data_IF_541229880297
#
_entry.id   IF_541229880297
#
_cell.length_a   1.000
_cell.length_b   1.000
_cell.length_c   1.000
_cell.angle_alpha   90.00
_cell.angle_beta   90.00
_cell.angle_gamma   90.00
#
_symmetry.space_group_name_H-M   'P 1'
#
loop_
_entity.id
_entity.type
_entity.pdbx_description
1 polymer ?
#
# COMPACT_ATOMS: atom_id res chain seq x y z
N UNK A 1 -26.74 -38.52 1.43
CA UNK A 1 -26.40 -37.81 1.73
C UNK A 1 -24.94 -37.27 -0.06
N UNK A 2 -25.10 -35.92 -0.22
CA UNK A 2 -24.99 -36.18 -1.69
C UNK A 2 -23.19 -35.32 -1.32
N UNK A 3 -22.43 -36.63 -0.46
CA UNK A 3 -20.98 -35.77 -0.33
C UNK A 3 -20.12 -35.47 -1.53
N UNK A 4 -20.34 -35.41 -2.17
CA UNK A 4 -19.37 -34.83 -3.47
C UNK A 4 -19.99 -32.96 -3.22
N UNK A 5 -21.48 -32.66 -3.42
CA UNK A 5 -21.59 -31.24 -3.44
C UNK A 5 -20.84 -30.52 -2.09
N UNK A 6 -20.76 -31.52 -0.69
CA UNK A 6 -20.48 -30.74 0.16
C UNK A 6 -18.77 -30.48 -0.02
N UNK A 7 -18.26 -31.05 -0.45
CA UNK A 7 -16.59 -30.77 -0.89
C UNK A 7 -16.81 -30.14 -1.39
N UNK A 8 -17.72 -30.18 -2.42
CA UNK A 8 -17.12 -28.85 -3.82
C UNK A 8 -17.23 -27.44 -3.34
N UNK A 9 -18.47 -27.08 -1.94
CA UNK A 9 -18.94 -26.17 -1.18
C UNK A 9 -17.46 -25.48 -0.52
N UNK A 10 -17.21 -26.73 0.42
CA UNK A 10 -15.99 -26.55 0.91
C UNK A 10 -14.86 -26.47 -0.01
N UNK A 11 -14.51 -26.92 -0.76
CA UNK A 11 -13.12 -26.07 -1.98
C UNK A 11 -13.56 -24.93 -1.98
N UNK A 12 -14.49 -24.53 -2.37
CA UNK A 12 -15.44 -22.82 -3.18
C UNK A 12 -15.01 -22.23 -1.90
N UNK A 13 -15.33 -22.83 -0.57
CA UNK A 13 -15.16 -22.05 0.76
C UNK A 13 -13.58 -21.89 0.93
N UNK A 14 -12.53 -22.77 0.68
CA UNK A 14 -11.27 -22.76 1.14
C UNK A 14 -10.30 -21.89 -0.18
N UNK A 15 -11.18 -22.01 -1.25
CA UNK A 15 -10.25 -20.61 -2.80
C UNK A 15 -10.66 -19.65 -1.90
N UNK A 16 -11.74 -19.01 -1.80
CA UNK A 16 -12.31 -17.71 -1.30
C UNK A 16 -11.48 -17.61 -0.13
N UNK A 17 -11.42 -17.96 1.11
CA UNK A 17 -10.78 -17.65 2.39
C UNK A 17 -9.10 -17.77 1.70
N UNK A 18 -8.64 -18.25 1.41
CA UNK A 18 -7.10 -18.02 0.37
C UNK A 18 -6.85 -16.99 -0.29
N UNK A 19 -8.29 -16.16 -1.18
CA UNK A 19 -7.50 -15.30 -1.87
C UNK A 19 -7.87 -14.09 -0.87
N UNK A 20 -8.90 -14.21 -0.01
CA UNK A 20 -9.33 -12.86 0.82
C UNK A 20 -8.02 -12.73 1.69
N UNK A 21 -7.13 -13.92 2.25
CA UNK A 21 -6.12 -13.36 2.72
C UNK A 21 -4.58 -13.24 2.16
N UNK A 22 -4.59 -13.48 1.17
CA UNK A 22 -3.59 -13.27 -0.01
C UNK A 22 -3.39 -11.69 -0.62
N UNK A 23 -4.38 -11.77 -1.07
CA UNK A 23 -5.02 -10.49 -1.77
C UNK A 23 -6.23 -9.51 -1.13
N UNK A 24 -6.81 -9.57 -0.22
CA UNK A 24 -7.89 -9.15 0.48
C UNK A 24 -9.13 -9.01 -0.21
N UNK A 25 -9.89 -7.98 -0.25
CA UNK A 25 -11.13 -7.70 -0.94
C UNK A 25 -10.75 -7.46 -2.71
N UNK A 26 -11.59 -8.48 -3.39
CA UNK A 26 -11.41 -8.08 -4.88
C UNK A 26 -12.58 -6.82 -5.26
N UNK A 27 -12.02 -6.17 -6.73
CA UNK A 27 -12.75 -5.30 -7.00
C UNK A 27 -13.19 -5.66 -8.57
N UNK A 28 -13.98 -5.20 -8.94
CA UNK A 28 -13.74 -5.20 -11.00
C UNK A 28 -12.84 -5.10 -11.41
N UNK A 29 -11.97 -4.04 -10.81
CA UNK A 29 -11.06 -3.49 -11.58
C UNK A 29 -10.10 -4.32 -11.40
N UNK A 30 -9.87 -5.26 -10.04
CA UNK A 30 -8.86 -6.37 -9.80
C UNK A 30 -9.36 -7.11 -11.13
N UNK A 31 -10.65 -7.39 -11.44
CA UNK A 31 -10.69 -8.40 -11.98
C UNK A 31 -10.63 -8.19 -13.55
N UNK A 32 -10.99 -6.89 -14.07
CA UNK A 32 -10.53 -6.25 -15.33
C UNK A 32 -9.46 -6.41 -15.77
N UNK A 33 -8.14 -6.04 -14.93
CA UNK A 33 -7.01 -5.89 -14.80
C UNK A 33 -6.39 -7.67 -15.31
N UNK A 34 -6.81 -8.63 -14.34
CA UNK A 34 -5.72 -9.62 -14.22
C UNK A 34 -6.94 -10.44 -15.85
N UNK A 35 -8.17 -10.03 -16.22
CA UNK A 35 -8.47 -10.20 -17.83
C UNK A 35 -8.16 -9.97 -18.54
N UNK A 36 -7.28 -8.28 -18.67
CA UNK A 36 -7.01 -7.54 -19.71
C UNK A 36 -5.43 -8.10 -19.77
N UNK A 37 -4.87 -8.57 -18.61
CA UNK A 37 -3.53 -9.05 -18.68
C UNK A 37 -3.16 -10.50 -19.04
N UNK A 38 -3.98 -11.31 -19.09
CA UNK A 38 -4.73 -12.66 -20.12
C UNK A 38 -5.03 -12.56 -21.33
N UNK A 39 -4.86 -11.17 -21.91
CA UNK A 39 -4.18 -11.26 -23.41
C UNK A 39 -3.34 -10.27 -23.65
N UNK A 40 -2.65 -9.78 -22.63
CA UNK A 40 -1.60 -9.22 -23.22
C UNK A 40 0.20 -9.49 -22.77
N UNK A 41 0.71 -10.68 -22.61
CA UNK A 41 1.69 -10.77 -22.15
C UNK A 41 2.69 -10.96 -20.53
N UNK A 42 1.32 -11.36 -20.01
CA UNK A 42 1.85 -11.94 -18.15
C UNK A 42 2.01 -13.53 -18.42
N UNK A 43 2.75 -14.28 -18.91
CA UNK A 43 2.96 -15.57 -19.03
C UNK A 43 3.65 -15.83 -17.22
N UNK A 44 2.58 -15.98 -16.02
CA UNK A 44 3.19 -16.44 -15.14
C UNK A 44 4.25 -17.78 -15.53
N UNK A 45 5.13 -17.47 -14.66
CA UNK A 45 6.53 -18.38 -15.00
C UNK A 45 5.62 -19.85 -14.38
N UNK A 46 6.04 -21.48 -14.20
CA UNK A 46 5.54 -21.98 -13.95
C UNK A 46 5.80 -22.26 -12.18
N UNK A 47 7.02 -21.67 -12.44
CA UNK A 47 7.27 -21.67 -11.00
C UNK A 47 6.31 -20.82 -9.96
N UNK A 48 5.78 -19.81 -10.04
CA UNK A 48 4.80 -19.04 -9.40
C UNK A 48 4.06 -20.01 -9.45
N UNK A 49 2.88 -19.99 -10.53
CA UNK A 49 2.26 -21.05 -10.46
C UNK A 49 1.89 -22.10 -9.52
N UNK A 50 2.99 -22.89 -9.92
CA UNK A 50 3.74 -24.09 -7.95
C UNK A 50 3.60 -23.70 -7.21
N UNK A 51 4.06 -22.58 -6.89
CA UNK A 51 4.26 -21.60 -6.03
C UNK A 51 2.51 -21.13 -4.80
N UNK A 52 2.00 -20.59 -5.76
CA UNK A 52 0.20 -20.30 -5.97
C UNK A 52 -0.44 -21.36 -5.21
N UNK A 53 -0.43 -22.76 -5.80
CA UNK A 53 -1.10 -24.26 -5.85
C UNK A 53 -0.19 -24.83 -4.74
N UNK A 54 0.94 -24.69 -4.31
CA UNK A 54 1.53 -24.73 -3.27
C UNK A 54 0.89 -24.36 -1.53
N UNK A 55 0.92 -22.90 -2.02
CA UNK A 55 0.37 -22.42 -0.91
C UNK A 55 -0.94 -22.69 -0.58
N UNK A 56 -1.79 -22.62 -1.30
CA UNK A 56 -3.02 -22.67 -1.45
C UNK A 56 -3.63 -23.84 -0.50
N UNK A 57 -2.72 -25.48 -1.08
CA UNK A 57 -3.08 -26.51 -0.41
C UNK A 57 -2.29 -26.62 0.99
N UNK A 58 -1.64 -26.11 1.13
CA UNK A 58 -0.67 -25.96 2.83
C UNK A 58 -1.20 -25.01 3.40
N UNK A 59 -2.17 -23.80 3.32
CA UNK A 59 -2.72 -23.08 3.99
C UNK A 59 -4.15 -23.43 4.33
N UNK A 60 -4.79 -23.56 3.31
CA UNK A 60 -6.63 -23.83 3.68
C UNK A 60 -6.54 -25.02 2.76
N UNK A 61 -6.72 -24.92 2.25
CA UNK A 61 -6.89 -26.59 0.62
C UNK A 61 -7.25 -27.50 1.56
N UNK A 62 -5.99 -28.40 2.26
CA UNK A 62 -5.83 -29.75 2.71
C UNK A 62 -6.75 -29.70 4.44
N UNK A 63 -6.39 -28.42 5.00
CA UNK A 63 -7.36 -28.16 6.26
C UNK A 63 -8.90 -27.89 6.13
N UNK A 64 -9.69 -27.65 4.91
CA UNK A 64 -10.84 -27.67 4.54
C UNK A 64 -11.55 -29.04 4.62
N UNK A 65 -10.84 -29.62 3.41
CA UNK A 65 -11.13 -31.06 3.04
C UNK A 65 -11.01 -32.19 4.21
N UNK A 66 -9.91 -32.23 5.04
CA UNK A 66 -9.40 -33.27 6.50
C UNK A 66 -11.09 -33.05 7.08
N UNK A 67 -11.36 -31.76 7.66
CA UNK A 67 -12.47 -31.12 8.45
C UNK A 67 -13.81 -31.40 7.95
N UNK A 68 -13.82 -31.23 6.80
CA UNK A 68 -15.00 -31.14 5.93
C UNK A 68 -15.33 -32.88 6.18
N UNK A 69 -14.40 -33.77 5.49
CA UNK A 69 -14.52 -35.55 5.49
C UNK A 69 -14.58 -35.73 6.51
N UNK A 70 -13.82 -35.07 7.99
CA UNK A 70 -14.69 -36.20 9.61
C UNK A 70 -15.80 -35.43 9.69
N UNK A 71 -16.19 -34.34 9.17
CA UNK A 71 -17.22 -34.00 9.73
C UNK A 71 -18.83 -34.98 9.01
N UNK A 72 -18.32 -34.86 7.55
CA UNK A 72 -19.39 -36.01 7.03
C UNK A 72 -19.56 -37.20 7.07
N UNK A 73 -18.44 -37.55 8.05
CA UNK A 73 -18.26 -39.34 8.29
C UNK A 73 -18.81 -39.04 9.55
N UNK A 74 -18.52 -38.10 10.78
CA UNK A 74 -19.39 -38.41 12.06
C UNK A 74 -20.93 -37.90 11.54
N UNK A 75 -21.18 -37.05 11.08
CA UNK A 75 -22.66 -36.52 9.83
C UNK A 75 -23.20 -38.26 9.67
N UNK A 76 -22.50 -39.05 9.03
CA UNK A 76 -23.24 -39.84 8.61
C UNK A 76 -23.19 -41.24 9.56
N UNK A 77 -22.32 -41.39 10.50
CA UNK A 77 -22.46 -42.06 11.73
C UNK A 77 -23.63 -42.21 13.01
N UNK A 78 -23.69 -40.77 12.79
CA UNK A 78 -24.09 -40.69 14.29
C UNK A 78 -25.68 -39.50 13.92
N UNK A 79 -25.80 -39.44 12.48
CA UNK A 79 -27.27 -38.67 12.25
C UNK A 79 -28.71 -39.79 12.32
N UNK A 80 -29.72 -39.45 12.77
CA UNK A 80 -30.25 -37.96 12.85
C UNK A 80 -29.66 -37.30 13.79
N UNK A 81 -29.43 -36.32 13.84
CA UNK A 81 -29.04 -35.25 15.32
C UNK A 81 -30.32 -34.54 15.43
N UNK A 82 -30.60 -34.63 17.16
CA UNK A 82 -31.59 -33.39 17.61
C UNK A 82 -30.89 -32.49 18.29
N UNK A 83 -31.09 -30.83 17.69
CA UNK A 83 -30.79 -30.06 18.49
C UNK A 83 -31.58 -29.30 19.40
N UNK A 84 -31.62 -29.09 20.54
CA UNK A 84 -32.10 -28.96 21.06
C UNK A 84 -31.51 -27.15 22.02
N UNK A 85 -32.24 -26.37 21.69
CA UNK A 85 -31.83 -24.53 22.15
C UNK A 85 -32.24 -24.22 23.86
N UNK A 86 -31.40 -24.58 24.33
CA UNK A 86 -31.98 -24.28 26.06
C UNK A 86 -31.95 -23.16 26.53
N UNK A 87 -31.84 -21.94 25.82
CA UNK A 87 -31.96 -21.10 26.88
C UNK A 87 -32.87 -19.79 26.15
N UNK A 88 -34.05 -20.22 25.21
CA UNK A 88 -34.89 -19.09 24.99
C UNK A 88 -36.49 -19.65 24.85
N UNK A 89 -37.40 -19.36 26.19
CA UNK A 89 -38.66 -19.72 25.54
C UNK A 89 -39.10 -18.89 24.58
N UNK A 90 -40.14 -19.75 23.55
CA UNK A 90 -40.53 -21.14 23.60
C UNK A 90 -39.48 -21.58 23.41
N UNK A 91 -39.55 -23.32 23.42
CA UNK A 91 -38.53 -24.18 22.93
C UNK A 91 -38.62 -24.72 21.53
N UNK A 92 -38.12 -24.15 20.51
CA UNK A 92 -38.02 -24.64 19.46
C UNK A 92 -36.56 -25.41 19.05
N UNK A 93 -37.40 -26.87 18.80
CA UNK A 93 -36.39 -28.09 18.59
C UNK A 93 -36.47 -27.95 17.04
N UNK A 94 -35.37 -28.18 16.41
CA UNK A 94 -35.02 -28.40 15.00
C UNK A 94 -34.59 -29.77 14.55
N UNK A 95 -34.91 -30.57 13.44
CA UNK A 95 -34.18 -31.77 13.56
C UNK A 95 -33.72 -31.43 12.34
N UNK A 96 -32.24 -31.65 12.23
CA UNK A 96 -31.41 -31.50 10.97
C UNK A 96 -30.86 -32.84 10.23
N UNK A 97 -31.60 -32.63 9.36
CA UNK A 97 -31.60 -33.50 7.91
C UNK A 97 -30.31 -33.50 7.43
N UNK A 98 -29.77 -34.76 6.65
CA UNK A 98 -28.72 -34.25 6.04
C UNK A 98 -28.68 -33.32 4.65
N UNK A 99 -30.12 -33.15 4.19
CA UNK A 99 -29.67 -32.00 3.31
C UNK A 99 -30.01 -30.54 3.19
N UNK A 100 -29.74 -30.21 4.71
CA UNK A 100 -29.57 -28.81 5.48
C UNK A 100 -28.40 -28.35 5.15
N UNK A 101 -27.40 -29.68 5.64
CA UNK A 101 -25.84 -29.37 5.72
C UNK A 101 -25.15 -29.15 4.42
N UNK A 102 -25.60 -29.34 3.08
CA UNK A 102 -25.69 -28.75 2.18
C UNK A 102 -25.86 -27.23 1.84
N UNK A 103 -27.22 -26.81 2.21
CA UNK A 103 -27.43 -25.73 1.80
C UNK A 103 -26.82 -24.49 3.08
N UNK A 104 -26.54 -25.28 4.23
CA UNK A 104 -25.03 -24.45 5.22
C UNK A 104 -24.09 -24.34 4.02
N UNK A 105 -23.24 -25.13 3.76
CA UNK A 105 -22.30 -24.99 3.02
C UNK A 105 -22.17 -23.97 1.92
N UNK A 106 -23.93 -24.23 0.94
CA UNK A 106 -23.63 -23.31 0.08
C UNK A 106 -24.03 -21.76 0.37
N UNK A 107 -24.81 -21.71 1.78
CA UNK A 107 -24.72 -20.35 2.12
C UNK A 107 -23.50 -19.58 2.65
N UNK A 108 -23.13 -20.40 3.53
CA UNK A 108 -21.22 -20.40 3.89
C UNK A 108 -20.75 -19.84 2.39
N UNK A 109 -20.16 -20.27 1.50
CA UNK A 109 -20.51 -20.11 0.12
C UNK A 109 -20.28 -18.97 -0.38
N UNK A 110 -21.65 -18.70 -0.54
CA UNK A 110 -22.01 -17.35 -1.22
C UNK A 110 -21.77 -16.39 -0.11
N UNK A 111 -21.64 -16.30 1.06
CA UNK A 111 -21.37 -15.18 1.70
C UNK A 111 -19.78 -14.96 1.84
N UNK A 112 -19.05 -15.95 1.68
CA UNK A 112 -17.66 -15.81 1.43
C UNK A 112 -17.53 -15.06 0.32
N UNK A 113 -18.03 -15.30 -0.80
CA UNK A 113 -18.53 -15.30 -2.29
C UNK A 113 -18.39 -13.08 -2.25
N UNK A 114 -19.38 -13.00 -1.34
CA UNK A 114 -20.01 -11.85 -0.92
C UNK A 114 -18.89 -10.68 -0.24
N UNK A 115 -18.46 -11.42 0.80
CA UNK A 115 -17.52 -10.89 1.33
C UNK A 115 -15.74 -10.62 0.71
N UNK A 116 -15.88 -11.25 -0.86
CA UNK A 116 -14.58 -11.12 -1.60
C UNK A 116 -15.10 -9.81 -2.00
N UNK A 117 -16.17 -9.88 -2.87
CA UNK A 117 -16.59 -8.99 -4.19
C UNK A 117 -16.74 -8.18 -3.45
N UNK A 118 -16.15 -7.02 -3.60
CA UNK A 118 -17.00 -5.76 -3.78
C UNK A 118 -16.99 -5.17 -4.90
N UNK A 119 -18.18 -4.58 -5.38
CA UNK A 119 -18.35 -4.12 -6.26
C UNK A 119 -17.71 -2.59 -6.67
N UNK A 120 -16.76 -2.19 -7.89
CA UNK A 120 -15.98 -0.74 -7.58
C UNK A 120 -17.22 0.16 -7.34
N UNK A 121 -16.75 0.32 -6.23
CA UNK A 121 -17.47 2.18 -6.20
C UNK A 121 -16.92 3.31 -6.84
N UNK A 122 -17.19 2.85 -8.33
CA UNK A 122 -16.47 4.38 -8.93
C UNK A 122 -18.09 5.06 -8.64
N UNK A 123 -17.65 5.91 -7.65
CA UNK A 123 -18.25 7.12 -7.73
C UNK A 123 -17.58 8.16 -8.09
N UNK A 124 -18.10 8.68 -9.61
CA UNK A 124 -17.90 9.82 -10.03
C UNK A 124 -17.93 11.01 -9.38
N UNK A 125 -17.00 10.89 -8.50
CA UNK A 125 -16.80 12.57 -7.41
C UNK A 125 -16.28 13.76 -8.29
N UNK A 126 -17.18 14.76 -8.66
CA UNK A 126 -16.23 15.95 -8.89
C UNK A 126 -15.69 16.97 -7.75
N UNK A 127 -15.08 15.92 -6.96
CA UNK A 127 -14.76 16.75 -5.35
C UNK A 127 -13.10 17.06 -6.19
N UNK A 128 -12.54 16.52 -6.80
CA UNK A 128 -11.49 17.11 -7.40
C UNK A 128 -11.55 18.12 -8.38
N UNK A 129 -13.09 17.74 -9.41
CA UNK A 129 -12.80 19.23 -10.45
C UNK A 129 -13.16 20.12 -9.37
N UNK A 130 -14.63 20.45 -8.24
CA UNK A 130 -14.52 21.57 -7.60
C UNK A 130 -13.73 21.57 -6.39
N UNK A 131 -12.55 21.24 -5.72
CA UNK A 131 -11.83 21.54 -4.80
C UNK A 131 -10.26 21.78 -5.16
N UNK A 132 -10.15 21.30 -6.61
CA UNK A 132 -8.40 21.44 -6.89
C UNK A 132 -8.18 23.21 -7.10
N UNK A 133 -7.33 23.34 -6.34
CA UNK A 133 -6.26 24.52 -6.58
C UNK A 133 -5.42 24.29 -7.52
N UNK A 134 -5.01 25.24 -8.59
CA UNK A 134 -4.01 25.62 -9.66
C UNK A 134 -2.98 26.34 -9.15
N UNK A 135 -1.41 25.29 -8.70
CA UNK A 135 -0.55 26.42 -8.11
C UNK A 135 -0.23 27.34 -9.05
N UNK A 136 -0.03 27.56 -10.24
CA UNK A 136 0.49 28.59 -11.09
C UNK A 136 0.56 29.64 -10.68
N UNK A 137 -0.15 30.05 -9.87
CA UNK A 137 -0.54 31.68 -9.75
C UNK A 137 -0.28 31.77 -8.30
N UNK A 138 -0.37 30.55 -7.34
CA UNK A 138 -0.47 31.11 -5.93
C UNK A 138 0.81 31.30 -5.41
N UNK A 139 2.06 30.17 -5.64
CA UNK A 139 3.40 30.24 -5.50
C UNK A 139 4.09 31.76 -5.44
N UNK A 140 4.74 32.46 -4.91
CA UNK A 140 5.40 33.24 -5.00
C UNK A 140 6.70 33.15 -3.66
N UNK A 141 7.73 33.16 -4.41
CA UNK A 141 9.29 33.20 -3.93
C UNK A 141 9.70 34.52 -2.88
N UNK A 142 9.94 33.93 -1.94
CA UNK A 142 10.90 34.94 -0.77
C UNK A 142 11.97 35.70 -1.64
N UNK A 143 12.04 37.24 -1.51
CA UNK A 143 13.15 37.92 -2.37
C UNK A 143 14.47 37.15 -2.12
N UNK A 144 14.72 36.10 -0.53
CA UNK A 144 15.72 35.83 -1.13
C UNK A 144 15.65 33.89 -1.07
N UNK A 145 15.85 33.36 -1.96
CA UNK A 145 15.66 32.14 -2.19
C UNK A 145 16.38 31.09 -0.63
N UNK A 146 15.46 30.35 -0.48
CA UNK A 146 16.36 28.83 0.56
C UNK A 146 16.15 27.92 -0.16
N UNK A 147 17.25 27.13 -0.08
CA UNK A 147 17.51 25.67 -0.27
C UNK A 147 16.02 24.88 0.42
N UNK A 148 15.64 23.48 -0.68
CA UNK A 148 14.70 22.97 0.03
C UNK A 148 15.21 21.73 0.25
N UNK A 149 14.62 21.13 1.73
CA UNK A 149 15.32 19.55 1.49
C UNK A 149 14.58 18.78 2.19
N UNK A 150 13.98 17.79 1.86
CA UNK A 150 12.90 17.07 1.98
C UNK A 150 13.33 15.64 2.03
N UNK A 151 13.17 15.29 3.53
CA UNK A 151 13.59 14.14 3.91
C UNK A 151 11.79 13.30 3.80
N UNK A 152 12.03 11.54 3.02
CA UNK A 152 10.99 11.06 3.13
C UNK A 152 11.70 9.89 3.89
N UNK A 153 10.78 9.83 5.35
CA UNK A 153 10.90 8.69 6.28
C UNK A 153 10.16 7.16 6.11
N UNK A 154 10.77 6.07 6.02
CA UNK A 154 10.18 4.83 5.03
C UNK A 154 9.53 4.48 6.07
N UNK A 155 8.79 3.93 5.97
CA UNK A 155 7.73 2.94 7.19
C UNK A 155 7.84 4.03 8.71
N UNK A 156 7.51 5.09 8.62
CA UNK A 156 8.11 5.79 9.84
C UNK A 156 6.32 6.05 10.43
N UNK A 157 5.99 6.35 11.94
CA UNK A 157 4.90 6.54 12.33
C UNK A 157 5.39 7.15 14.06
N UNK A 158 3.94 7.65 14.54
CA UNK A 158 4.37 8.21 15.85
C UNK A 158 4.26 7.22 16.91
N UNK A 159 3.92 5.86 16.86
CA UNK A 159 3.96 5.32 17.64
C UNK A 159 5.33 4.84 18.18
N UNK A 160 6.08 5.32 17.12
CA UNK A 160 7.98 4.54 17.86
C UNK A 160 8.07 5.64 19.03
N UNK A 161 7.31 6.82 19.00
CA UNK A 161 8.14 7.86 20.22
C UNK A 161 7.29 7.05 21.61
N UNK A 162 8.16 7.93 23.08
CA UNK A 162 7.79 7.74 24.33
C UNK A 162 6.52 8.04 24.40
N UNK A 163 5.70 6.99 25.19
CA UNK A 163 4.65 7.28 26.28
C UNK A 163 4.38 8.48 26.56
N UNK A 164 5.18 9.14 26.72
CA UNK A 164 5.47 10.40 27.37
C UNK A 164 4.98 11.31 26.39
N UNK A 165 5.41 11.27 25.71
CA UNK A 165 5.29 11.83 24.05
C UNK A 165 4.10 11.56 23.07
N UNK A 166 3.04 10.91 23.89
CA UNK A 166 1.73 10.05 22.83
C UNK A 166 2.38 8.93 22.17
N UNK A 167 3.28 8.24 22.13
CA UNK A 167 3.98 7.32 21.24
C UNK A 167 3.43 5.95 22.30
N UNK A 168 4.10 4.54 21.89
CA UNK A 168 3.47 3.43 22.51
C UNK A 168 4.91 2.96 23.55
N UNK A 169 6.00 3.05 23.35
CA UNK A 169 7.07 2.60 24.19
C UNK A 169 7.10 3.59 25.40
N UNK A 170 8.01 2.67 26.38
CA UNK A 170 8.87 3.23 27.13
C UNK A 170 9.28 4.32 27.41
N UNK A 171 10.61 3.89 26.26
CA UNK A 171 11.36 5.04 25.78
C UNK A 171 11.47 4.96 25.01
N UNK A 172 11.66 6.50 24.15
CA UNK A 172 11.42 7.18 22.71
C UNK A 172 12.64 5.51 21.96
N UNK A 173 11.79 5.53 20.96
CA UNK A 173 13.02 4.37 19.51
C UNK A 173 13.70 5.64 18.66
N UNK A 174 12.96 6.96 18.78
CA UNK A 174 13.29 8.23 17.83
C UNK A 174 13.15 9.09 18.37
N UNK A 175 14.46 9.50 19.49
CA UNK A 175 14.65 10.48 20.33
C UNK A 175 15.54 11.69 19.73
N UNK A 176 15.82 11.55 18.62
CA UNK A 176 16.15 12.70 17.97
C UNK A 176 14.67 13.28 16.86
N UNK A 177 13.87 12.56 15.97
CA UNK A 177 12.90 13.18 15.93
C UNK A 177 12.03 13.39 17.06
N UNK A 178 11.35 12.97 18.14
CA UNK A 178 10.94 13.41 18.77
C UNK A 178 11.38 14.67 19.66
N UNK A 179 12.51 14.83 19.79
CA UNK A 179 13.34 16.25 20.69
C UNK A 179 12.61 17.13 19.34
N UNK A 180 13.25 17.26 17.98
CA UNK A 180 12.61 18.16 16.80
C UNK A 180 11.67 18.38 16.96
N UNK A 181 10.36 17.81 17.14
CA UNK A 181 9.09 17.80 17.47
C UNK A 181 8.56 18.50 18.43
N UNK A 182 9.48 18.48 19.03
CA UNK A 182 9.41 19.36 20.72
C UNK A 182 9.44 20.68 20.64
N UNK A 183 10.64 20.66 19.85
CA UNK A 183 11.50 22.28 19.62
C UNK A 183 10.53 23.38 19.46
N UNK A 184 10.55 24.35 20.13
CA UNK A 184 9.39 25.56 19.67
C UNK A 184 10.16 26.35 18.24
N UNK A 185 11.57 25.90 18.20
CA UNK A 185 11.94 26.73 17.07
C UNK A 185 11.12 25.92 15.51
N UNK A 186 11.03 24.68 15.94
CA UNK A 186 10.17 23.81 14.66
C UNK A 186 8.35 23.90 14.81
N UNK A 187 8.33 23.30 13.45
CA UNK A 187 6.66 23.48 13.14
C UNK A 187 6.49 22.35 13.24
N UNK A 188 5.81 21.44 13.88
CA UNK A 188 5.52 19.91 14.18
C UNK A 188 3.72 19.78 13.69
N UNK A 189 3.45 19.20 12.92
CA UNK A 189 2.30 18.69 12.89
C UNK A 189 1.24 17.47 13.24
N UNK A 190 0.39 17.97 14.32
CA UNK A 190 0.01 16.69 14.74
C UNK A 190 -2.00 17.35 14.85
N UNK A 191 -1.80 15.54 15.04
CA UNK A 191 -3.65 15.72 15.32
C UNK A 191 -3.97 15.56 17.06
N UNK A 192 -3.20 15.82 17.82
CA UNK A 192 -3.25 15.34 19.39
C UNK A 192 -2.27 16.11 19.81
N UNK A 193 -3.13 17.55 20.38
CA UNK A 193 -2.68 18.84 20.71
C UNK A 193 -1.68 18.10 21.73
N UNK A 194 -0.49 18.93 21.95
CA UNK A 194 0.48 18.65 22.97
C UNK A 194 0.95 17.64 22.73
N UNK A 195 1.25 16.71 21.98
CA UNK A 195 1.90 15.54 21.84
C UNK A 195 2.33 14.81 20.79
N UNK A 196 2.67 13.99 20.59
CA UNK A 196 3.15 13.54 19.00
C UNK A 196 2.26 12.78 18.57
N UNK A 197 1.93 13.03 17.18
CA UNK A 197 1.39 12.46 16.19
C UNK A 197 1.35 12.62 14.83
N UNK A 198 0.75 12.47 13.72
CA UNK A 198 0.61 12.54 12.43
C UNK A 198 -0.73 12.98 12.18
N UNK A 199 -0.35 12.72 10.31
CA UNK A 199 -1.20 12.53 9.73
C UNK A 199 -2.27 11.54 9.67
N UNK A 200 -3.61 11.20 9.84
CA UNK A 200 -4.14 10.35 9.24
C UNK A 200 -3.75 9.70 7.89
N UNK A 201 -3.40 8.63 7.82
CA UNK A 201 -3.29 7.76 6.55
C UNK A 201 -3.87 7.28 5.71
N UNK A 202 -4.17 7.96 4.10
CA UNK A 202 -4.68 7.40 3.32
C UNK A 202 -4.61 6.44 2.77
N UNK A 203 -5.26 5.07 2.37
CA UNK A 203 -5.15 3.98 1.59
C UNK A 203 -4.42 4.16 0.61
N UNK A 204 -5.06 5.02 -0.44
CA UNK A 204 -3.35 5.26 -1.78
C UNK A 204 -2.69 5.96 -1.85
N UNK A 205 -2.48 6.34 -0.14
CA UNK A 205 -0.98 6.66 -0.02
C UNK A 205 -0.23 6.00 1.07
N UNK A 206 -0.80 4.82 1.28
CA UNK A 206 0.10 4.45 1.95
C UNK A 206 1.33 3.46 2.08
N UNK A 207 1.63 3.56 0.76
CA UNK A 207 2.97 2.51 0.16
C UNK A 207 4.09 3.73 -0.46
N UNK A 208 5.12 3.46 -0.56
CA UNK A 208 6.05 4.38 -0.98
C UNK A 208 6.32 5.47 -1.74
N UNK A 209 5.72 4.71 -3.18
CA UNK A 209 5.48 5.31 -4.37
C UNK A 209 4.44 6.56 -4.37
N UNK A 210 3.24 6.18 -3.78
CA UNK A 210 2.46 6.51 -3.41
C UNK A 210 2.09 7.88 -2.61
N UNK A 211 2.67 7.81 -1.22
CA UNK A 211 3.74 8.48 -0.59
C UNK A 211 4.67 9.99 -1.47
N UNK A 212 5.06 9.37 -1.92
CA UNK A 212 6.33 10.19 -2.36
C UNK A 212 5.46 11.12 -3.52
N UNK A 213 4.48 10.44 -4.18
CA UNK A 213 3.68 11.13 -5.35
C UNK A 213 2.78 12.58 -4.88
N UNK A 214 2.08 11.99 -3.67
CA UNK A 214 1.10 12.38 -2.74
C UNK A 214 1.84 13.67 -1.90
N UNK A 215 3.25 13.91 -1.88
CA UNK A 215 4.08 14.48 -0.80
C UNK A 215 4.26 15.83 -1.70
N UNK A 216 4.73 15.29 -3.13
CA UNK A 216 5.40 16.38 -3.70
C UNK A 216 3.78 16.84 -4.97
N UNK A 217 3.02 16.41 -5.25
CA UNK A 217 1.91 16.83 -6.07
C UNK A 217 0.51 17.17 -5.55
N UNK A 218 0.28 16.95 -4.04
CA UNK A 218 -0.92 16.97 -3.62
C UNK A 218 -2.30 16.09 -3.69
N UNK A 219 -1.82 14.85 -4.68
CA UNK A 219 -2.95 14.52 -5.51
C UNK A 219 -2.28 12.94 -5.14
N UNK A 220 -3.28 11.85 -5.14
CA UNK A 220 -2.78 10.50 -5.20
C UNK A 220 -2.64 10.42 -6.72
N UNK A 221 -2.02 8.73 -6.22
CA UNK A 221 -2.68 7.51 -7.38
C UNK A 221 -3.47 6.46 -6.67
N UNK A 222 -3.82 5.95 -7.75
CA UNK A 222 -4.79 5.10 -7.33
C UNK A 222 -3.94 3.58 -6.90
N UNK A 223 -4.36 2.09 -6.72
CA UNK A 223 -3.71 1.38 -6.23
C UNK A 223 -2.49 0.57 -7.46
N UNK A 224 -1.64 0.26 -7.11
CA UNK A 224 -0.33 0.10 -8.23
C UNK A 224 -0.76 -0.93 -8.43
N UNK A 225 -1.31 -1.52 -9.93
CA UNK A 225 -1.19 -2.74 -9.77
C UNK A 225 0.20 -2.85 -10.78
N UNK A 226 0.67 -4.65 -11.41
CA UNK A 226 1.59 -4.27 -12.38
C UNK A 226 0.98 -3.77 -13.12
N UNK A 227 1.86 -2.66 -14.02
CA UNK A 227 1.98 -2.07 -14.78
C UNK A 227 3.29 -1.84 -16.06
N UNK A 228 2.81 -1.59 -17.38
CA UNK A 228 3.97 -1.70 -18.42
C UNK A 228 4.45 -0.49 -17.77
N UNK A 229 6.15 -0.41 -18.44
CA UNK A 229 6.65 0.79 -18.16
C UNK A 229 6.28 2.12 -18.43
N UNK A 230 5.67 2.37 -19.77
CA UNK A 230 4.75 3.37 -20.25
C UNK A 230 3.59 3.59 -19.23
N UNK A 231 3.31 2.40 -18.57
CA UNK A 231 1.97 2.51 -17.87
C UNK A 231 2.63 4.19 -16.97
N UNK A 232 3.42 3.28 -16.07
CA UNK A 232 4.45 3.33 -15.04
C UNK A 232 4.52 5.24 -14.92
N UNK A 233 5.11 5.62 -16.26
CA UNK A 233 5.03 6.93 -16.09
C UNK A 233 3.26 7.95 -16.20
N UNK A 234 2.75 7.59 -17.17
CA UNK A 234 1.43 8.02 -17.04
C UNK A 234 0.42 8.02 -15.85
N UNK A 235 0.40 7.22 -14.48
CA UNK A 235 0.14 7.03 -13.67
C UNK A 235 0.63 8.12 -12.68
N UNK A 236 1.70 8.79 -12.83
CA UNK A 236 1.89 9.98 -12.15
C UNK A 236 1.56 10.92 -12.73
N UNK A 237 0.56 11.12 -13.44
CA UNK A 237 0.13 12.15 -14.19
C UNK A 237 0.98 13.65 -14.18
N UNK A 238 2.04 13.36 -15.16
CA UNK A 238 2.73 14.26 -15.83
C UNK A 238 2.47 15.86 -16.00
N UNK A 239 1.06 15.52 -16.49
CA UNK A 239 0.24 17.10 -16.93
C UNK A 239 -0.18 17.66 -15.43
N UNK A 240 0.24 17.25 -14.44
CA UNK A 240 0.14 17.94 -13.25
C UNK A 240 1.41 18.28 -12.66
N UNK A 241 0.64 19.94 -12.00
CA UNK A 241 1.99 20.84 -11.81
C UNK A 241 2.65 20.34 -10.28
N UNK A 242 4.04 19.64 -10.05
CA UNK A 242 4.37 19.45 -8.82
C UNK A 242 5.45 20.11 -8.55
N UNK A 243 5.76 20.31 -6.85
CA UNK A 243 6.37 20.76 -6.18
C UNK A 243 7.96 20.92 -7.07
N UNK A 244 8.28 19.75 -7.56
CA UNK A 244 9.70 19.89 -8.59
C UNK A 244 9.55 20.77 -9.51
N UNK A 245 8.29 20.73 -10.50
CA UNK A 245 8.30 21.53 -11.59
C UNK A 245 8.35 22.77 -11.42
N UNK A 246 7.45 23.77 -9.95
CA UNK A 246 7.47 24.68 -9.40
C UNK A 246 9.19 25.05 -9.25
N UNK A 247 9.58 24.15 -8.41
CA UNK A 247 11.28 24.52 -7.93
C UNK A 247 11.99 25.04 -9.44
N UNK A 248 11.44 23.80 -10.79
CA UNK A 248 12.60 24.03 -11.71
C UNK A 248 11.90 25.36 -12.27
N UNK A 249 10.92 25.61 -12.42
CA UNK A 249 10.69 27.14 -13.41
C UNK A 249 11.55 28.13 -12.47
N UNK A 250 11.58 28.27 -11.11
CA UNK A 250 12.22 29.39 -10.31
C UNK A 250 13.59 28.98 -10.13
N UNK A 251 14.09 27.78 -10.80
CA UNK A 251 15.70 28.10 -10.78
C UNK A 251 16.14 27.17 -9.88
N UNK A 252 15.27 26.25 -9.17
CA UNK A 252 16.01 25.26 -8.27
C UNK A 252 17.02 24.19 -9.26
N UNK A 253 18.04 23.45 -9.04
CA UNK A 253 18.23 22.34 -9.37
C UNK A 253 17.67 21.15 -8.45
N UNK A 254 16.94 20.54 -8.93
CA UNK A 254 16.19 19.58 -7.96
C UNK A 254 16.83 17.97 -8.05
N UNK A 255 17.19 17.10 -7.03
CA UNK A 255 18.11 16.51 -7.20
C UNK A 255 16.98 14.98 -6.26
N UNK A 256 16.55 13.97 -6.66
CA UNK A 256 16.25 12.70 -6.34
C UNK A 256 17.45 11.89 -5.09
N UNK A 257 17.26 11.43 -4.24
CA UNK A 257 18.41 10.84 -3.05
C UNK A 257 17.78 9.59 -2.79
N UNK A 258 17.97 7.87 -3.16
CA UNK A 258 17.27 7.08 -2.36
C UNK A 258 18.19 5.63 -2.30
N UNK A 259 17.87 5.03 -1.24
CA UNK A 259 18.35 3.89 -1.17
C UNK A 259 18.38 2.75 -1.75
N UNK A 260 17.38 2.38 -2.96
CA UNK A 260 16.86 1.41 -3.61
C UNK A 260 17.24 1.56 -5.17
N UNK A 261 17.10 0.72 -5.64
CA UNK A 261 16.96 0.23 -7.18
C UNK A 261 16.55 1.41 -7.80
N UNK A 262 16.72 1.93 -9.06
CA UNK A 262 16.12 3.15 -9.37
C UNK A 262 14.35 2.86 -9.40
N UNK A 263 13.91 1.66 -10.35
CA UNK A 263 12.44 1.49 -10.32
C UNK A 263 11.86 0.67 -9.13
N UNK A 264 12.98 0.54 -8.00
CA UNK A 264 12.24 0.46 -6.49
C UNK A 264 11.38 0.92 -5.87
N UNK A 265 9.87 0.30 -5.70
CA UNK A 265 8.77 1.15 -5.19
C UNK A 265 8.36 2.21 -6.36
N UNK A 266 8.68 2.04 -7.53
CA UNK A 266 8.27 3.07 -8.47
C UNK A 266 8.95 4.55 -8.31
N UNK A 267 9.57 4.86 -7.30
CA UNK A 267 10.47 6.03 -6.98
C UNK A 267 11.28 6.35 -8.50
N UNK A 268 11.85 5.77 -9.15
CA UNK A 268 12.88 6.55 -10.12
C UNK A 268 11.53 7.15 -11.08
N UNK A 269 10.51 6.61 -11.63
CA UNK A 269 9.19 6.87 -12.24
C UNK A 269 8.49 8.10 -11.58
N UNK A 270 7.98 8.11 -10.12
CA UNK A 270 7.65 9.24 -9.55
C UNK A 270 8.26 10.41 -9.65
N UNK A 271 9.71 10.59 -9.71
CA UNK A 271 10.61 11.62 -10.28
C UNK A 271 11.25 12.01 -11.50
N UNK A 272 10.89 11.37 -12.53
CA UNK A 272 11.14 11.62 -13.80
C UNK A 272 9.64 11.94 -14.30
N UNK A 273 8.55 11.80 -13.68
CA UNK A 273 7.72 12.23 -14.52
C UNK A 273 7.03 14.18 -13.80
N UNK A 274 8.38 14.20 -13.11
CA UNK A 274 7.93 15.58 -12.72
C UNK A 274 8.95 16.15 -12.54
N UNK A 275 9.74 16.72 -14.20
CA UNK A 275 10.66 17.91 -13.84
C UNK A 275 12.29 17.33 -12.64
N UNK A 276 12.19 16.36 -12.55
CA UNK A 276 13.48 15.64 -12.06
C UNK A 276 14.28 14.72 -12.76
N UNK A 277 15.09 15.32 -13.61
CA UNK A 277 15.93 14.54 -14.66
C UNK A 277 16.98 13.01 -14.42
N UNK A 278 16.69 12.59 -14.82
CA UNK A 278 17.49 10.89 -14.69
C UNK A 278 18.55 11.60 -14.22
N UNK A 279 19.78 11.88 -14.67
CA UNK A 279 21.06 12.12 -13.92
C UNK A 279 21.19 13.01 -12.51
N UNK A 280 20.43 13.75 -12.40
CA UNK A 280 19.66 14.39 -11.39
C UNK A 280 19.32 13.18 -9.58
N UNK A 281 19.18 11.72 -10.26
CA UNK A 281 18.72 10.94 -9.62
C UNK A 281 19.93 10.17 -9.01
N UNK A 282 19.89 10.09 -7.74
CA UNK A 282 20.71 8.89 -7.29
C UNK A 282 20.44 7.76 -6.38
N UNK A 283 20.47 6.53 -6.93
CA UNK A 283 19.97 5.51 -6.43
C UNK A 283 20.89 4.85 -5.82
N UNK A 284 20.51 3.66 -5.38
CA UNK A 284 21.17 2.23 -4.06
C UNK A 284 22.22 2.30 -5.51
N UNK A 285 22.24 2.31 -6.54
CA UNK A 285 24.04 2.03 -7.75
C UNK A 285 24.47 3.02 -7.62
N UNK A 286 24.26 3.97 -8.03
CA UNK A 286 25.23 5.30 -7.60
C UNK A 286 25.72 5.52 -6.12
N UNK A 287 25.08 4.87 -5.03
CA UNK A 287 25.43 5.00 -3.48
C UNK A 287 26.63 4.11 -3.71
N UNK A 288 26.03 2.92 -3.68
CA UNK A 288 26.84 1.48 -3.34
C UNK A 288 27.07 0.29 -4.01
N UNK A 289 26.54 0.49 -5.76
CA UNK A 289 26.96 -0.05 -6.40
C UNK A 289 25.80 -1.42 -6.51
N UNK A 290 24.88 -2.01 -5.96
CA UNK A 290 24.20 -2.55 -5.40
C UNK A 290 22.53 -2.33 -5.77
N UNK A 291 21.91 -3.51 -6.18
CA UNK A 291 20.18 -3.58 -6.41
C UNK A 291 19.43 -4.06 -5.30
N UNK A 292 19.75 -4.10 -4.06
CA UNK A 292 19.34 -4.10 -2.84
C UNK A 292 19.08 -3.02 -2.39
N UNK A 293 18.72 -2.65 -1.31
CA UNK A 293 18.35 -1.07 0.03
C UNK A 293 19.87 -1.10 0.43
N UNK A 294 20.08 0.14 0.34
CA UNK A 294 21.49 0.73 1.42
C UNK A 294 20.90 1.47 2.42
N UNK A 295 21.80 0.85 3.89
CA UNK A 295 22.03 1.70 4.60
C UNK A 295 21.40 3.25 4.79
N UNK A 296 20.58 3.66 5.60
CA UNK A 296 20.48 5.13 5.42
C UNK A 296 21.54 6.06 5.84
N UNK A 297 22.62 5.81 6.49
CA UNK A 297 23.92 6.61 6.46
C UNK A 297 24.65 6.82 5.56
N UNK A 298 24.55 5.83 4.72
CA UNK A 298 25.53 6.04 3.68
C UNK A 298 24.42 6.97 2.97
N UNK A 299 23.45 6.17 2.63
CA UNK A 299 22.64 7.70 1.50
C UNK A 299 22.73 8.68 2.07
N UNK A 300 22.75 9.17 3.71
CA UNK A 300 22.75 10.46 4.15
C UNK A 300 24.37 10.85 3.69
N UNK A 301 25.38 10.29 3.40
CA UNK A 301 26.68 10.78 3.33
C UNK A 301 26.97 11.37 2.07
N UNK A 302 26.09 10.00 0.79
CA UNK A 302 25.96 10.41 -0.51
C UNK A 302 25.55 12.01 -0.06
N UNK A 303 24.30 12.03 0.29
CA UNK A 303 24.01 13.57 0.55
C UNK A 303 24.27 14.68 0.74
N UNK A 304 25.10 14.52 1.83
CA UNK A 304 25.59 15.97 2.54
C UNK A 304 26.64 16.32 1.28
N UNK A 305 27.63 15.12 0.65
CA UNK A 305 28.68 15.35 -0.58
C UNK A 305 27.66 15.78 -1.90
N UNK A 306 26.79 15.50 -1.91
CA UNK A 306 25.57 16.21 -3.27
C UNK A 306 25.02 18.15 -2.81
N UNK A 307 24.94 17.72 -1.51
CA UNK A 307 24.60 19.57 -0.97
C UNK A 307 25.34 19.92 -0.80
N UNK A 308 26.59 19.83 0.04
CA UNK A 308 27.85 20.63 -0.51
C UNK A 308 28.46 21.48 -1.74
N UNK A 309 28.10 19.84 -2.88
CA UNK A 309 28.86 20.36 -4.10
C UNK A 309 27.91 21.57 -4.90
N UNK A 310 26.72 21.59 -4.57
CA UNK A 310 25.86 22.48 -5.13
C UNK A 310 26.15 24.10 -4.66
N UNK A 311 26.51 23.95 -2.83
CA UNK A 311 26.72 25.30 -2.42
C UNK A 311 28.19 26.14 -3.39
N UNK A 312 29.36 24.59 -3.95
CA UNK A 312 30.25 25.36 -4.02
C UNK A 312 30.37 25.99 -5.67
N UNK A 313 29.31 25.33 -6.36
CA UNK A 313 28.95 25.98 -7.90
C UNK A 313 28.84 27.56 -7.66
N UNK A 314 27.44 27.72 -6.92
CA UNK A 314 26.61 29.20 -6.49
C UNK A 314 27.93 30.11 -6.49
N UNK A 315 29.04 29.76 -5.49
CA UNK A 315 29.98 30.51 -5.50
C UNK A 315 31.12 31.02 -6.02
N UNK A 316 30.89 30.43 -7.23
CA UNK A 316 31.54 30.58 -8.87
C UNK A 316 31.08 31.33 -9.96
N UNK A 317 29.49 31.14 -9.81
CA UNK A 317 28.80 31.91 -11.35
C UNK A 317 28.78 33.15 -10.88
N UNK A 318 29.51 34.17 -9.98
CA UNK A 318 29.57 35.80 -9.67
C UNK A 318 30.97 36.00 -10.33
N UNK A 319 31.88 35.11 -10.86
CA UNK A 319 32.83 35.45 -11.41
C UNK A 319 33.19 35.78 -13.16
N UNK A 320 32.14 36.38 -13.10
CA UNK A 320 32.18 36.84 -14.87
C UNK A 320 31.56 38.01 -15.45
#
# INVERSE_FOLDING_TARGET
MNFAMIQFYSLGISICKYIFRVYGVITMNNIAIAFDKGSLNAKLNLLQYKSIIYNFITSTGIQCFIITSLLCYLIYKYFPLKVIFFELKPFFSFTLKTHHIKFIYLLTFISMLITIYKPTEVSESDFMQLNYVNPKDLVTFPGEKRNIIYLFLESMESTFASKQSGGLFEQSLIPNLEKLAKDKENIHFTHKEGFFGGPKQMERMSYTAGASYSMICGNYIGTPGFMTTEENEKIFHPQLTCLPDITKKFGYNNIAIYGTQWSSCKQGYVFTSHSIPYQNIIDSYAINKTDVWVRDFLMFEKAKKKIWNCRKKKNHSWQL
#
